data_IF_366411367573
#
_entry.id   IF_366411367573
#
_cell.length_a   1.000
_cell.length_b   1.000
_cell.length_c   1.000
_cell.angle_alpha   90.00
_cell.angle_beta   90.00
_cell.angle_gamma   90.00
#
_symmetry.space_group_name_H-M   'P 1'
#
loop_
_entity.id
_entity.type
_entity.pdbx_description
1 polymer ?
#
# COMPACT_ATOMS: atom_id res chain seq x y z
N UNK A 1 -0.94 10.59 -8.99
CA UNK A 1 -0.12 11.20 -7.73
C UNK A 1 -0.25 10.02 -6.68
N UNK A 2 -1.21 10.28 -5.99
CA UNK A 2 -1.44 9.26 -4.75
C UNK A 2 -1.08 7.76 -5.19
N UNK A 3 -1.44 7.12 -6.13
CA UNK A 3 -1.02 5.98 -6.72
C UNK A 3 0.16 5.64 -6.50
N UNK A 4 1.03 5.94 -7.22
CA UNK A 4 2.64 6.61 -7.22
C UNK A 4 3.34 6.04 -6.06
N UNK A 5 2.62 6.85 -5.16
CA UNK A 5 3.40 7.33 -3.47
C UNK A 5 2.95 5.89 -3.17
N UNK A 6 2.26 5.59 -3.02
CA UNK A 6 1.73 4.16 -2.36
C UNK A 6 2.24 2.84 -3.17
N UNK A 7 2.63 2.97 -4.65
CA UNK A 7 3.49 1.89 -4.78
C UNK A 7 5.17 2.06 -4.54
N UNK A 8 5.44 3.18 -4.69
CA UNK A 8 6.97 3.56 -4.20
C UNK A 8 6.94 2.96 -2.31
N UNK A 9 5.98 3.36 -1.98
CA UNK A 9 6.09 2.52 -0.17
C UNK A 9 5.64 1.37 -0.44
N UNK A 10 4.80 0.40 -1.02
CA UNK A 10 5.15 -0.87 -1.39
C UNK A 10 6.32 -1.53 -1.75
N UNK A 11 7.01 -0.90 -2.43
CA UNK A 11 8.32 -1.21 -3.27
C UNK A 11 9.61 -1.09 -2.03
N UNK A 12 9.24 0.15 -1.18
CA UNK A 12 10.57 0.23 0.21
C UNK A 12 10.29 -0.85 0.81
N UNK A 13 8.80 -1.21 1.56
CA UNK A 13 8.76 -2.21 2.30
C UNK A 13 9.03 -3.40 1.93
N UNK A 14 8.54 -3.91 1.10
CA UNK A 14 8.97 -5.00 0.24
C UNK A 14 10.43 -5.61 0.50
N UNK A 15 11.04 -4.54 0.05
CA UNK A 15 12.92 -4.79 0.57
C UNK A 15 13.07 -4.91 1.72
N UNK A 16 12.50 -3.55 2.94
CA UNK A 16 12.56 -3.92 3.89
C UNK A 16 12.29 -5.47 5.16
N UNK A 17 10.91 -5.94 4.51
CA UNK A 17 10.48 -7.10 5.00
C UNK A 17 11.57 -8.43 4.18
N UNK A 18 12.10 -8.14 2.79
CA UNK A 18 13.15 -9.04 2.36
C UNK A 18 14.40 -9.08 3.39
N UNK A 19 14.81 -7.52 3.32
CA UNK A 19 16.67 -7.52 3.98
C UNK A 19 16.29 -8.09 5.75
N UNK A 20 14.79 -8.61 6.44
CA UNK A 20 14.50 -9.17 8.03
C UNK A 20 14.70 -7.43 8.63
N UNK A 21 13.90 -7.01 7.93
CA UNK A 21 13.91 -5.30 8.93
C UNK A 21 12.51 -5.37 10.04
N UNK A 22 11.68 -6.67 10.51
CA UNK A 22 10.87 -7.16 11.25
C UNK A 22 11.53 -8.25 12.15
N UNK A 23 10.93 -8.04 12.93
CA UNK A 23 11.24 -9.08 13.99
C UNK A 23 10.11 -10.03 14.35
N UNK A 24 8.85 -9.74 13.58
CA UNK A 24 7.92 -10.64 13.54
C UNK A 24 7.11 -10.61 12.40
N UNK A 25 6.84 -12.02 11.50
CA UNK A 25 6.30 -12.32 10.87
C UNK A 25 4.83 -12.11 10.35
N UNK A 26 4.26 -11.64 11.84
CA UNK A 26 2.91 -11.39 11.91
C UNK A 26 3.06 -9.49 11.53
N UNK A 27 4.21 -9.12 11.90
CA UNK A 27 4.09 -7.35 11.48
C UNK A 27 4.21 -7.15 10.31
N UNK A 28 5.07 -7.86 9.45
CA UNK A 28 5.30 -7.78 8.08
C UNK A 28 4.33 -8.00 7.29
N UNK A 29 3.66 -9.09 7.65
CA UNK A 29 2.17 -8.97 6.94
C UNK A 29 1.26 -8.26 6.89
N UNK A 30 1.25 -7.63 8.31
CA UNK A 30 0.18 -6.55 8.75
C UNK A 30 0.94 -5.09 7.67
N UNK A 31 2.04 -5.05 8.20
CA UNK A 31 2.42 -3.79 7.15
C UNK A 31 1.74 -4.03 5.52
N UNK A 32 2.60 -5.07 5.23
CA UNK A 32 1.82 -5.40 3.95
C UNK A 32 0.41 -5.35 3.26
N UNK A 33 -0.11 -5.65 4.31
CA UNK A 33 -1.49 -5.64 4.00
C UNK A 33 -2.60 -4.26 3.96
N UNK A 34 -1.65 -3.44 4.58
CA UNK A 34 -1.70 -1.90 4.72
C UNK A 34 -1.14 -1.05 3.57
N UNK A 35 0.00 -1.66 3.07
CA UNK A 35 0.41 -1.21 1.74
C UNK A 35 -0.99 -1.38 0.83
N UNK A 36 -0.83 -2.80 0.50
CA UNK A 36 -2.05 -2.94 -0.62
C UNK A 36 -3.74 -2.12 -0.53
N UNK A 37 -3.71 -1.98 0.92
CA UNK A 37 -5.39 -1.76 1.03
C UNK A 37 -5.36 -0.17 0.84
N UNK A 38 -4.00 0.82 1.09
CA UNK A 38 -3.40 1.96 0.08
C UNK A 38 -3.73 1.77 -0.94
N UNK A 39 -2.96 0.93 -1.35
CA UNK A 39 -2.71 1.39 -3.26
C UNK A 39 -4.43 0.56 -3.73
N UNK A 40 -5.13 -0.04 -3.16
CA UNK A 40 -6.62 -0.18 -3.40
C UNK A 40 -7.09 0.59 -3.67
N UNK A 41 -7.28 1.59 -2.51
CA UNK A 41 -8.13 2.28 -2.06
C UNK A 41 -7.61 3.79 -3.06
N UNK A 42 -6.26 3.70 -3.63
CA UNK A 42 -5.90 5.19 -4.51
C UNK A 42 -6.55 4.07 -6.37
N UNK A 43 -5.95 3.41 -6.05
CA UNK A 43 -7.09 2.59 -7.30
C UNK A 43 -8.45 2.81 -7.47
N UNK A 44 -9.29 2.22 -6.04
CA UNK A 44 -10.82 3.07 -6.54
C UNK A 44 -11.25 4.57 -6.45
N UNK A 45 -9.90 5.22 -5.99
CA UNK A 45 -9.77 6.90 -6.10
C UNK A 45 -9.47 7.10 -7.64
N UNK A 46 -8.70 6.39 -8.72
CA UNK A 46 -8.34 6.83 -10.08
C UNK A 46 -9.55 6.44 -10.59
N UNK A 47 -10.34 5.08 -10.54
CA UNK A 47 -11.16 4.52 -11.41
C UNK A 47 -12.43 5.53 -10.57
N UNK A 48 -13.00 6.82 -10.20
CA UNK A 48 -13.69 7.74 -10.49
C UNK A 48 -14.96 6.98 -8.81
N UNK A 49 -14.71 6.00 -8.72
CA UNK A 49 -15.61 5.03 -7.30
C UNK A 49 -16.00 5.98 -6.52
N UNK A 50 -14.93 6.81 -5.82
CA UNK A 50 -15.47 7.86 -4.85
C UNK A 50 -16.08 9.07 -5.03
N UNK A 51 -15.82 9.53 -7.17
CA UNK A 51 -16.37 10.54 -7.25
C UNK A 51 -17.90 10.78 -6.66
N UNK A 52 -18.30 12.27 -6.97
CA UNK A 52 -19.47 12.89 -6.80
C UNK A 52 -19.94 12.98 -7.50
N UNK A 53 -21.81 12.55 -7.75
CA UNK A 53 -22.83 12.71 -8.67
C UNK A 53 -22.32 14.21 -8.09
N UNK A 54 -22.02 15.01 -9.22
CA UNK A 54 -22.61 16.32 -9.51
C UNK A 54 -23.20 16.84 -10.59
#
# INVERSE_FOLDING_TARGET
GILLLFGIFTIYDTQNIANGAYDSEVDAAVSLYLDFLNMFTAILQLLGIFGSDD
#
